data_IF_748878626899
#
_entry.id   IF_748878626899
#
_cell.length_a   1.000
_cell.length_b   1.000
_cell.length_c   1.000
_cell.angle_alpha   90.00
_cell.angle_beta   90.00
_cell.angle_gamma   90.00
#
_symmetry.space_group_name_H-M   'P 1'
#
loop_
_entity.id
_entity.type
_entity.pdbx_description
1 polymer ?
#
# COMPACT_ATOMS: atom_id res chain seq x y z
N UNK A 1 11.69 7.27 -0.89
CA UNK A 1 11.83 6.38 -0.55
C UNK A 1 13.22 5.70 -0.97
N UNK A 2 13.37 5.78 -1.85
CA UNK A 2 15.39 5.25 -2.16
C UNK A 2 16.41 5.75 -0.71
N UNK A 3 16.34 6.46 -0.80
CA UNK A 3 17.32 6.83 0.73
C UNK A 3 16.75 6.40 1.40
N UNK A 4 16.03 5.72 2.00
CA UNK A 4 14.89 5.15 2.92
C UNK A 4 15.71 3.81 3.22
N UNK A 5 15.06 3.09 1.89
CA UNK A 5 15.18 1.83 2.05
C UNK A 5 16.71 1.55 1.58
N UNK A 6 17.49 2.75 1.06
CA UNK A 6 19.06 2.39 1.44
C UNK A 6 19.53 2.04 3.17
N UNK A 7 19.29 2.91 3.68
CA UNK A 7 19.57 2.83 4.97
C UNK A 7 18.93 2.05 5.75
N UNK A 8 17.98 1.46 5.63
CA UNK A 8 17.26 0.07 6.36
C UNK A 8 17.84 -0.97 6.02
N UNK A 9 18.14 -1.04 4.51
CA UNK A 9 19.42 -2.45 4.29
C UNK A 9 20.88 -2.39 4.83
N UNK A 10 21.24 -1.15 4.91
CA UNK A 10 22.48 -0.79 5.69
C UNK A 10 22.15 -1.28 6.67
N UNK A 11 21.81 -0.98 7.51
CA UNK A 11 21.02 -1.29 9.46
C UNK A 11 21.27 -2.50 9.86
N UNK A 12 19.80 -3.22 8.43
CA UNK A 12 19.63 -4.81 8.75
C UNK A 12 18.79 -5.54 7.61
N UNK A 13 19.32 -5.04 7.04
CA UNK A 13 19.57 -6.28 5.59
C UNK A 13 18.39 -5.60 4.65
N UNK A 14 17.62 -6.94 4.11
CA UNK A 14 16.52 -6.80 3.07
C UNK A 14 15.52 -7.53 3.68
N UNK A 15 14.65 -6.38 4.06
CA UNK A 15 13.74 -6.50 4.29
C UNK A 15 12.63 -7.73 3.78
N UNK A 16 11.92 -8.41 4.82
CA UNK A 16 11.25 -9.86 4.40
C UNK A 16 9.63 -9.25 4.94
N UNK A 17 9.69 -8.85 5.89
CA UNK A 17 8.25 -8.43 5.88
C UNK A 17 7.49 -6.70 5.15
N UNK A 18 6.83 -6.56 4.60
CA UNK A 18 6.26 -5.13 4.39
C UNK A 18 4.67 -4.87 4.99
N UNK A 19 4.79 -4.05 5.62
CA UNK A 19 3.34 -3.91 5.75
C UNK A 19 3.24 -2.33 5.55
N UNK A 20 1.91 -2.57 4.49
CA UNK A 20 1.39 -1.13 4.12
C UNK A 20 0.14 -0.90 5.41
N UNK A 21 0.41 -0.28 5.94
CA UNK A 21 -0.21 0.10 7.16
C UNK A 21 -0.59 1.77 7.33
N UNK A 22 0.39 2.74 7.01
CA UNK A 22 -0.50 3.77 7.26
C UNK A 22 -1.24 4.45 6.69
N UNK A 23 -2.18 5.06 7.09
CA UNK A 23 -3.39 5.66 6.72
C UNK A 23 -3.79 6.95 7.16
N UNK A 24 -4.71 7.73 6.49
CA UNK A 24 -4.93 9.08 6.71
C UNK A 24 -6.44 9.21 6.65
N UNK A 25 -7.19 10.01 7.64
CA UNK A 25 -8.71 10.21 6.67
C UNK A 25 -9.21 11.59 7.72
N UNK A 26 -10.00 12.30 7.47
CA UNK A 26 -10.74 13.16 7.93
C UNK A 26 -12.26 13.72 7.32
N UNK A 27 -13.20 13.69 8.28
CA UNK A 27 -14.60 13.72 8.07
C UNK A 27 -14.48 15.27 7.79
N UNK A 28 -15.34 15.30 6.58
CA UNK A 28 -15.88 16.45 5.41
C UNK A 28 -16.32 16.08 4.73
N UNK A 29 -17.59 17.04 4.21
CA UNK A 29 -18.20 17.05 2.87
C UNK A 29 -17.03 17.38 1.10
N UNK A 30 -17.67 16.09 0.97
CA UNK A 30 -17.35 16.63 -0.87
C UNK A 30 -16.73 18.13 -1.40
N UNK A 31 -18.23 18.85 -0.80
CA UNK A 31 -18.11 20.03 -1.15
C UNK A 31 -16.95 20.83 -0.50
N UNK A 32 -16.87 20.74 0.82
CA UNK A 32 -16.04 22.15 1.65
C UNK A 32 -14.84 20.96 1.71
N UNK A 33 -14.24 20.05 1.64
CA UNK A 33 -13.45 19.34 1.63
C UNK A 33 -11.94 19.80 1.14
N UNK A 34 -11.10 20.73 1.57
CA UNK A 34 -9.97 21.15 0.98
C UNK A 34 -9.30 20.04 -0.08
N UNK A 35 -8.73 20.53 -1.36
CA UNK A 35 -8.18 19.48 -2.51
C UNK A 35 -6.96 18.73 -1.52
N UNK A 36 -6.25 20.04 -0.81
CA UNK A 36 -4.90 19.25 -0.35
C UNK A 36 -4.86 18.42 1.02
N UNK A 37 -6.00 17.88 1.18
CA UNK A 37 -6.74 16.93 2.21
C UNK A 37 -7.25 16.17 0.96
N UNK A 38 -7.87 15.96 0.75
CA UNK A 38 -8.05 15.03 -0.29
C UNK A 38 -6.96 14.20 -1.42
N UNK A 39 -6.27 14.94 -1.57
CA UNK A 39 -4.62 14.46 -2.12
C UNK A 39 -3.54 13.29 -1.07
N UNK A 40 -4.02 14.56 0.12
CA UNK A 40 -2.81 13.76 1.20
C UNK A 40 -3.44 12.20 1.43
N UNK A 41 -4.72 11.74 1.24
CA UNK A 41 -5.85 10.98 1.88
C UNK A 41 -5.30 9.97 0.75
N UNK A 42 -5.29 9.81 -0.62
CA UNK A 42 -4.78 9.12 -1.77
C UNK A 42 -3.37 8.78 -1.82
N UNK A 43 -2.37 10.01 -1.51
CA UNK A 43 -1.05 9.87 -1.14
C UNK A 43 -0.69 8.58 -0.25
N UNK A 44 -1.13 9.11 0.70
CA UNK A 44 -0.53 8.17 2.07
C UNK A 44 -1.46 6.56 2.24
N UNK A 45 -2.76 6.64 1.71
CA UNK A 45 -3.69 5.01 1.91
C UNK A 45 -3.62 4.24 0.73
N UNK A 46 -2.66 5.10 -0.98
CA UNK A 46 -2.82 4.13 -1.75
C UNK A 46 -1.65 4.57 -2.18
N UNK A 47 -0.98 5.35 -2.88
CA UNK A 47 0.04 5.89 -3.88
C UNK A 47 1.57 5.23 -3.27
N UNK A 48 1.74 5.78 -1.70
CA UNK A 48 2.46 5.16 -0.96
C UNK A 48 3.02 3.69 -0.89
N UNK A 49 1.82 2.73 -0.87
CA UNK A 49 2.03 1.32 -1.27
C UNK A 49 2.83 1.21 -2.49
N UNK A 50 2.51 1.47 -3.83
CA UNK A 50 3.57 1.36 -4.57
C UNK A 50 4.78 1.89 -4.67
N UNK A 51 4.88 2.66 -3.81
CA UNK A 51 6.89 3.27 -3.32
C UNK A 51 7.13 2.26 -2.36
N UNK A 52 6.60 1.70 -1.64
CA UNK A 52 6.91 0.94 -0.94
C UNK A 52 7.02 -0.46 -1.29
N UNK A 53 6.59 -1.01 -1.92
CA UNK A 53 6.82 -2.22 -3.10
C UNK A 53 7.88 -2.17 -3.68
N UNK A 54 7.58 -0.86 -4.75
CA UNK A 54 8.72 -1.21 -5.75
C UNK A 54 9.97 -0.97 -5.05
N UNK A 55 10.59 -0.75 -3.33
CA UNK A 55 11.71 -0.36 -2.70
C UNK A 55 12.34 -2.24 -2.28
N UNK A 56 10.85 -2.56 -1.64
CA UNK A 56 11.61 -3.59 -0.90
C UNK A 56 10.90 -5.19 -1.82
N UNK A 57 9.95 -4.97 -2.71
CA UNK A 57 9.80 -6.22 -3.26
C UNK A 57 11.01 -7.18 -4.16
N UNK A 58 11.49 -6.40 -4.89
CA UNK A 58 12.57 -6.57 -5.41
C UNK A 58 13.76 -7.83 -4.99
N UNK A 59 13.33 -7.40 -3.66
CA UNK A 59 14.59 -8.89 -2.82
C UNK A 59 14.01 -9.64 -2.57
N UNK A 60 12.53 -9.29 -2.06
CA UNK A 60 11.58 -10.85 -1.67
C UNK A 60 11.84 -11.48 -3.30
N UNK A 61 11.58 -11.18 -4.06
CA UNK A 61 11.46 -11.66 -5.38
C UNK A 61 12.93 -12.34 -5.70
N UNK A 62 13.47 -12.24 -5.41
CA UNK A 62 15.22 -12.43 -5.97
C UNK A 62 15.64 -14.07 -4.86
N UNK A 63 15.18 -13.75 -3.62
CA UNK A 63 15.02 -14.32 -2.42
C UNK A 63 14.28 -15.84 -2.44
N UNK A 64 12.84 -14.99 -3.13
CA UNK A 64 11.72 -16.29 -3.41
C UNK A 64 11.39 -16.52 -1.89
N UNK A 65 11.38 -15.41 -1.03
CA UNK A 65 10.87 -15.06 0.39
C UNK A 65 10.17 -13.78 0.72
N UNK A 66 9.23 -13.46 1.10
CA UNK A 66 8.87 -12.22 1.65
C UNK A 66 7.40 -12.57 2.02
N UNK A 67 6.60 -11.58 2.84
CA UNK A 67 5.40 -11.55 3.02
C UNK A 67 5.35 -9.56 3.00
N UNK A 68 4.48 -9.37 1.88
CA UNK A 68 3.55 -7.57 1.74
C UNK A 68 1.77 -8.39 2.61
N UNK A 69 1.71 -7.30 3.35
CA UNK A 69 0.50 -6.72 4.39
C UNK A 69 -0.08 -5.70 3.85
N UNK A 70 -0.87 -5.43 3.59
CA UNK A 70 -1.98 -4.27 3.03
C UNK A 70 -3.27 -4.17 4.25
N UNK A 71 -2.74 -2.93 5.37
CA UNK A 71 -4.04 -2.95 5.98
C UNK A 71 -5.42 -1.94 5.22
N UNK A 72 -6.25 -2.78 5.02
CA UNK A 72 -7.61 -2.40 4.33
C UNK A 72 -8.80 -1.96 5.55
N UNK A 73 -9.20 -1.82 5.31
CA UNK A 73 -10.88 -1.20 5.81
C UNK A 73 -12.10 -1.35 5.59
N UNK A 74 -13.10 -1.55 6.30
CA UNK A 74 -14.40 -1.86 5.63
C UNK A 74 -15.13 -0.68 4.74
N UNK A 75 -14.18 0.45 5.18
CA UNK A 75 -14.61 1.55 4.15
C UNK A 75 -13.99 1.22 2.49
N UNK A 76 -13.18 0.16 2.01
CA UNK A 76 -13.03 -0.54 1.17
C UNK A 76 -14.40 -1.28 0.68
N UNK A 77 -15.05 -1.42 0.97
CA UNK A 77 -16.45 -2.13 0.71
C UNK A 77 -17.95 -0.95 0.79
N UNK A 78 -17.53 -0.12 1.39
CA UNK A 78 -18.61 0.33 1.83
C UNK A 78 -17.89 2.28 1.42
N UNK A 79 -18.90 3.01 0.82
CA UNK A 79 -18.90 4.35 0.80
C UNK A 79 -19.82 5.10 2.05
N UNK A 80 -18.71 5.89 2.60
CA UNK A 80 -18.89 6.69 3.90
C UNK A 80 -19.26 8.33 3.42
N UNK A 81 -20.12 8.80 3.67
CA UNK A 81 -20.38 10.21 3.42
C UNK A 81 -19.78 10.83 4.28
N UNK A 82 -19.02 11.78 4.12
CA UNK A 82 -18.15 12.37 4.37
C UNK A 82 -16.98 11.92 4.82
N UNK A 83 -16.60 10.39 4.44
CA UNK A 83 -15.51 10.24 4.24
C UNK A 83 -15.28 9.44 2.82
N UNK A 84 -15.81 10.28 1.87
CA UNK A 84 -15.65 9.67 0.61
C UNK A 84 -14.51 9.43 -0.03
N UNK A 85 -13.43 10.43 0.04
CA UNK A 85 -12.27 10.19 -0.53
C UNK A 85 -11.35 9.39 0.47
N UNK A 86 -11.38 8.88 1.72
CA UNK A 86 -10.89 7.75 2.54
C UNK A 86 -11.51 6.90 2.00
N UNK A 87 -13.25 6.23 2.09
CA UNK A 87 -13.64 4.99 1.37
C UNK A 87 -12.93 4.69 -0.36
N UNK A 88 -12.61 5.64 -0.88
CA UNK A 88 -12.01 5.29 -2.54
C UNK A 88 -10.70 5.39 -2.32
N UNK A 89 -10.13 5.88 -1.49
CA UNK A 89 -8.48 5.53 -1.27
C UNK A 89 -8.02 4.23 -0.87
N UNK A 90 -9.15 3.65 0.54
CA UNK A 90 -9.00 2.28 0.55
C UNK A 90 -9.61 1.02 -0.13
N UNK A 91 -10.81 1.00 -1.32
CA UNK A 91 -11.12 0.53 -2.02
C UNK A 91 -9.85 0.34 -3.01
N UNK A 92 -9.11 1.83 -3.09
CA UNK A 92 -8.18 1.96 -4.29
C UNK A 92 -6.57 0.47 -3.58
N UNK A 93 -6.75 0.52 -2.20
CA UNK A 93 -5.43 0.35 -1.83
C UNK A 93 -6.16 -1.39 -1.62
N UNK A 94 -6.97 -1.84 -1.85
CA UNK A 94 -7.58 -3.36 -2.00
C UNK A 94 -7.36 -3.49 -3.23
N UNK A 95 -8.14 -3.04 -4.25
CA UNK A 95 -7.77 -3.28 -5.36
C UNK A 95 -6.11 -3.33 -6.16
N UNK A 96 -5.37 -2.16 -5.35
CA UNK A 96 -3.52 -2.48 -5.49
C UNK A 96 -3.12 -3.81 -5.18
N UNK A 97 -3.81 -4.29 -4.11
CA UNK A 97 -3.58 -5.63 -3.02
C UNK A 97 -3.73 -6.92 -4.07
N UNK A 98 -4.20 -6.80 -5.03
CA UNK A 98 -5.32 -7.83 -5.30
C UNK A 98 -3.99 -7.90 -6.87
N UNK A 99 -3.93 -7.04 -7.56
CA UNK A 99 -2.95 -6.89 -8.41
C UNK A 99 -2.39 -6.79 -8.04
N UNK A 100 -1.78 -6.64 -7.28
CA UNK A 100 -0.11 -7.01 -6.72
C UNK A 100 -0.30 -8.98 -6.57
N UNK A 101 -0.95 -8.71 -5.67
CA UNK A 101 -0.67 -10.02 -5.69
C UNK A 101 -0.90 -11.16 -7.15
N UNK A 102 -1.89 -10.65 -7.93
CA UNK A 102 -1.81 -11.69 -9.30
C UNK A 102 -0.23 -11.76 -10.13
N UNK A 103 0.34 -10.24 -10.21
CA UNK A 103 1.68 -10.17 -10.61
C UNK A 103 2.49 -10.79 -9.88
N UNK A 104 2.61 -11.21 -8.72
CA UNK A 104 3.70 -11.79 -7.74
C UNK A 104 3.53 -13.32 -8.54
N UNK A 105 1.94 -13.53 -8.36
CA UNK A 105 2.42 -15.36 -8.36
C UNK A 105 2.29 -15.72 -10.24
N UNK A 106 1.96 -14.76 -10.84
CA UNK A 106 1.55 -14.87 -12.49
C UNK A 106 2.36 -14.75 -12.92
N UNK A 107 3.52 -13.68 -12.90
CA UNK A 107 4.33 -13.13 -13.76
C UNK A 107 5.90 -13.56 -12.96
N UNK A 108 5.80 -12.96 -11.90
CA UNK A 108 7.23 -13.17 -11.19
C UNK A 108 7.16 -14.97 -10.67
N UNK A 109 5.59 -15.50 -10.68
CA UNK A 109 6.14 -17.12 -10.26
C UNK A 109 6.81 -17.11 -8.96
N UNK A 110 6.81 -16.58 -7.99
CA UNK A 110 7.63 -16.42 -6.29
C UNK A 110 6.73 -17.06 -5.37
N UNK A 111 6.41 -18.19 -5.23
CA UNK A 111 5.87 -19.34 -5.17
C UNK A 111 5.82 -19.09 -3.28
N UNK A 112 6.69 -18.56 -2.70
CA UNK A 112 6.94 -18.25 -1.55
C UNK A 112 6.92 -16.75 -1.04
N UNK A 113 6.81 -15.60 -1.72
CA UNK A 113 6.51 -14.39 -1.57
C UNK A 113 5.11 -14.45 -1.49
N UNK A 114 4.47 -13.96 -0.33
CA UNK A 114 2.97 -13.87 -0.11
C UNK A 114 2.63 -12.45 0.27
N UNK A 115 1.00 -12.59 -0.07
CA UNK A 115 0.50 -11.27 0.25
C UNK A 115 -0.88 -11.41 1.05
N UNK A 116 -1.14 -10.42 2.24
CA UNK A 116 -2.39 -10.75 3.13
C UNK A 116 -2.77 -9.55 2.91
#
# INVERSE_FOLDING_TARGET
>A
MQQVGARIRADHGDPTVLINNAGVGKEGSILEKPESVIRAVFEVNTISHYWTVREFLPAMLKGNHGHIITIASAGSFLGLGEMTDYSCSKASALAFHEGLTQEIRLWHKAKKVRTR
#
